data_IF_982569654604
#
_entry.id   IF_982569654604
#
_cell.length_a   1.000
_cell.length_b   1.000
_cell.length_c   1.000
_cell.angle_alpha   90.00
_cell.angle_beta   90.00
_cell.angle_gamma   90.00
#
_symmetry.space_group_name_H-M   'P 1'
#
loop_
_entity.id
_entity.type
_entity.pdbx_description
1 polymer ?
#
# COMPACT_ATOMS: atom_id res chain seq x y z
N UNK A 1 9.97 -57.96 12.12
CA UNK A 1 10.02 -56.71 12.99
C UNK A 1 10.82 -55.65 13.01
N UNK A 2 10.64 -54.68 12.78
CA UNK A 2 11.63 -53.93 12.52
C UNK A 2 12.52 -53.53 13.94
N UNK A 3 14.23 -53.09 14.15
CA UNK A 3 14.72 -52.55 14.76
C UNK A 3 13.85 -51.26 15.55
N UNK A 4 14.37 -50.88 17.26
CA UNK A 4 14.03 -49.45 17.56
C UNK A 4 14.91 -48.44 16.58
N UNK A 5 16.25 -48.66 16.14
CA UNK A 5 16.88 -47.66 15.64
C UNK A 5 16.20 -47.14 14.01
N UNK A 6 15.14 -48.13 13.11
CA UNK A 6 14.69 -48.67 12.04
C UNK A 6 13.09 -47.73 11.93
N UNK A 7 12.55 -47.78 13.16
CA UNK A 7 11.36 -47.06 12.89
C UNK A 7 11.52 -46.35 13.60
N UNK A 8 12.43 -45.44 14.09
CA UNK A 8 13.14 -44.06 14.37
C UNK A 8 13.55 -43.29 13.41
N UNK A 9 14.18 -44.10 12.10
CA UNK A 9 14.61 -43.67 10.83
C UNK A 9 13.17 -43.68 10.15
N UNK A 10 12.01 -44.41 9.89
CA UNK A 10 11.25 -44.49 9.18
C UNK A 10 10.13 -43.09 9.67
N UNK A 11 10.27 -42.87 11.22
CA UNK A 11 9.35 -41.68 11.42
C UNK A 11 10.12 -39.73 10.76
N UNK A 12 11.62 -40.63 10.49
CA UNK A 12 11.95 -38.90 10.91
C UNK A 12 12.45 -39.05 9.41
N UNK A 13 11.99 -39.80 8.58
CA UNK A 13 12.13 -39.59 6.70
C UNK A 13 10.66 -39.52 5.93
N UNK A 14 9.32 -39.97 7.16
CA UNK A 14 8.29 -39.30 7.06
C UNK A 14 7.75 -38.06 7.31
N UNK A 15 8.63 -37.65 8.47
CA UNK A 15 8.43 -36.18 8.48
C UNK A 15 9.08 -34.78 7.86
N UNK A 16 10.49 -35.45 7.33
CA UNK A 16 11.26 -34.30 7.11
C UNK A 16 10.84 -34.08 5.42
N UNK A 17 10.19 -34.61 4.50
CA UNK A 17 9.20 -33.92 3.37
C UNK A 17 8.28 -33.35 3.64
N UNK A 18 7.67 -34.09 4.74
CA UNK A 18 6.34 -33.15 5.46
C UNK A 18 6.81 -31.65 5.75
N UNK A 19 7.93 -31.48 6.43
CA UNK A 19 8.36 -30.31 7.25
C UNK A 19 9.26 -29.57 6.29
N UNK A 20 9.73 -29.98 4.70
CA UNK A 20 10.51 -29.00 4.06
C UNK A 20 8.83 -29.02 2.80
N UNK A 21 7.88 -29.28 2.66
CA UNK A 21 6.75 -29.20 2.16
C UNK A 21 5.73 -27.94 3.03
N UNK A 22 6.01 -27.99 4.27
CA UNK A 22 5.44 -27.24 4.83
C UNK A 22 5.93 -26.07 5.16
N UNK A 23 7.26 -25.99 4.85
CA UNK A 23 8.22 -24.76 4.78
C UNK A 23 8.22 -23.73 3.56
N UNK A 24 8.07 -24.60 2.63
CA UNK A 24 7.86 -23.98 1.03
C UNK A 24 6.57 -23.44 1.10
N UNK A 25 5.24 -24.22 1.98
CA UNK A 25 4.09 -23.54 2.05
C UNK A 25 4.26 -21.95 2.59
N UNK A 26 5.09 -22.31 4.03
CA UNK A 26 5.13 -21.47 4.70
C UNK A 26 5.54 -19.67 3.84
N UNK A 27 6.74 -20.36 2.92
CA UNK A 27 7.37 -19.05 2.06
C UNK A 27 6.80 -18.18 1.54
N UNK A 28 5.36 -18.69 0.82
CA UNK A 28 4.07 -18.39 -0.06
C UNK A 28 3.48 -17.52 1.01
N UNK A 29 2.46 -18.14 2.19
CA UNK A 29 1.96 -17.42 3.09
C UNK A 29 2.45 -16.67 4.13
N UNK A 30 4.17 -16.60 4.40
CA UNK A 30 4.49 -15.25 5.04
C UNK A 30 4.84 -14.17 3.67
N UNK A 31 5.12 -14.45 2.70
CA UNK A 31 5.22 -13.86 1.79
C UNK A 31 3.74 -12.89 1.28
N UNK A 32 2.64 -13.52 1.31
CA UNK A 32 1.07 -13.10 0.83
C UNK A 32 0.62 -12.04 2.31
N UNK A 33 1.08 -12.54 3.80
CA UNK A 33 0.70 -12.15 4.83
C UNK A 33 1.41 -10.93 5.10
N UNK A 34 2.75 -10.64 4.09
CA UNK A 34 3.38 -9.47 4.72
C UNK A 34 2.69 -7.96 3.92
N UNK A 35 2.32 -8.60 2.44
CA UNK A 35 1.88 -7.62 1.79
C UNK A 35 0.13 -7.16 2.13
N UNK A 36 -0.28 -8.20 2.56
CA UNK A 36 -1.72 -7.89 3.16
C UNK A 36 -1.66 -7.21 4.36
N UNK A 37 -0.53 -7.42 5.21
CA UNK A 37 -0.42 -6.68 6.61
C UNK A 37 0.01 -4.91 5.89
N UNK A 38 0.84 -4.92 5.11
CA UNK A 38 1.61 -3.33 4.54
C UNK A 38 0.28 -2.92 4.09
N UNK A 39 -0.26 -3.36 3.13
CA UNK A 39 -1.59 -3.02 2.67
C UNK A 39 -2.87 -2.33 3.52
N UNK A 40 -3.09 -2.98 5.02
CA UNK A 40 -3.84 -2.86 5.85
C UNK A 40 -3.11 -1.22 6.46
N UNK A 41 -1.51 -1.30 7.13
CA UNK A 41 -1.29 -0.29 7.40
C UNK A 41 -1.07 1.14 6.37
N UNK A 42 -0.88 1.19 5.12
CA UNK A 42 -0.92 1.88 4.21
C UNK A 42 -1.80 2.70 3.80
N UNK A 43 -2.89 1.89 3.49
CA UNK A 43 -3.88 2.32 3.55
C UNK A 43 -5.27 2.65 4.52
N UNK A 44 -5.47 1.63 5.45
CA UNK A 44 -6.05 2.32 6.73
C UNK A 44 -5.18 3.31 7.28
N UNK A 45 -4.26 3.48 7.87
CA UNK A 45 -3.52 4.31 8.62
C UNK A 45 -2.82 4.99 8.28
N UNK A 46 -3.00 5.12 6.76
CA UNK A 46 -1.48 6.33 6.13
C UNK A 46 -0.26 6.53 6.39
N UNK A 47 0.07 4.83 6.87
CA UNK A 47 1.62 5.25 6.73
C UNK A 47 2.09 4.41 5.28
N UNK A 48 3.75 4.79 5.55
CA UNK A 48 4.45 4.55 3.85
C UNK A 48 4.93 3.72 3.97
N UNK A 49 5.31 2.72 3.31
CA UNK A 49 6.06 1.93 2.52
C UNK A 49 6.74 0.72 4.09
N UNK A 50 7.29 0.18 3.72
CA UNK A 50 8.02 -1.08 5.06
C UNK A 50 8.94 -0.58 6.21
N UNK A 51 8.75 -0.58 7.54
CA UNK A 51 9.33 -0.35 8.42
C UNK A 51 10.26 -0.78 9.04
N UNK A 52 11.84 -0.49 9.26
CA UNK A 52 12.37 -1.11 9.44
C UNK A 52 12.48 -2.51 10.09
N UNK A 53 12.11 -3.22 11.40
CA UNK A 53 11.85 -3.91 11.82
C UNK A 53 11.17 -5.09 11.20
N UNK A 54 10.00 -4.57 10.49
CA UNK A 54 8.97 -5.24 9.59
C UNK A 54 10.09 -6.46 8.31
N UNK A 55 10.67 -5.50 7.49
CA UNK A 55 11.51 -5.85 6.91
C UNK A 55 12.81 -6.93 7.23
N UNK A 56 13.16 -6.66 8.54
CA UNK A 56 14.35 -7.44 8.83
C UNK A 56 13.21 -8.88 9.31
N UNK A 57 12.20 -8.63 10.24
CA UNK A 57 11.42 -9.78 10.44
C UNK A 57 10.99 -11.06 8.93
N UNK A 58 10.77 -9.87 8.00
CA UNK A 58 10.26 -10.59 6.83
C UNK A 58 11.17 -11.69 5.91
N UNK A 59 12.28 -11.00 5.91
CA UNK A 59 13.38 -11.00 5.51
C UNK A 59 14.19 -12.10 6.39
N UNK A 60 14.18 -12.38 8.10
CA UNK A 60 15.17 -13.39 8.52
C UNK A 60 13.84 -14.75 8.69
N UNK A 61 12.60 -14.54 8.20
CA UNK A 61 11.47 -15.70 8.02
C UNK A 61 11.40 -16.13 6.72
N UNK A 62 11.88 -15.63 6.24
CA UNK A 62 12.11 -16.07 4.70
C UNK A 62 13.17 -17.11 4.33
N UNK A 63 14.64 -16.47 5.19
CA UNK A 63 15.43 -17.17 4.72
C UNK A 63 15.77 -18.49 5.58
N UNK A 64 14.96 -18.12 6.90
CA UNK A 64 14.55 -19.26 7.97
C UNK A 64 13.87 -20.32 7.39
N UNK A 65 12.80 -19.87 6.62
CA UNK A 65 11.75 -20.90 5.84
C UNK A 65 12.90 -22.30 4.32
N UNK A 66 13.10 -20.72 3.99
CA UNK A 66 14.09 -21.30 2.96
C UNK A 66 15.29 -22.64 3.10
N UNK A 67 16.27 -22.05 3.86
CA UNK A 67 16.82 -22.95 4.38
C UNK A 67 15.95 -24.12 5.24
N UNK A 68 15.14 -23.91 5.85
CA UNK A 68 14.36 -25.05 6.57
C UNK A 68 14.12 -25.81 5.16
N UNK A 69 13.58 -25.89 4.43
CA UNK A 69 12.70 -26.18 3.49
C UNK A 69 13.97 -26.93 2.66
N UNK A 70 15.39 -26.19 2.46
CA UNK A 70 16.75 -26.77 1.68
C UNK A 70 17.05 -27.85 2.61
N UNK A 71 17.30 -27.68 4.19
CA UNK A 71 17.99 -28.72 4.78
C UNK A 71 17.00 -29.98 5.17
N UNK A 72 15.56 -29.96 4.94
CA UNK A 72 14.96 -30.93 5.57
C UNK A 72 14.89 -31.57 3.72
N UNK A 73 14.76 -31.02 2.73
CA UNK A 73 14.98 -31.84 1.35
C UNK A 73 16.33 -32.71 1.22
N UNK A 74 16.98 -31.94 1.20
CA UNK A 74 18.00 -32.67 1.02
C UNK A 74 18.63 -33.91 1.90
N UNK A 75 18.33 -33.71 3.02
CA UNK A 75 18.28 -35.01 4.27
C UNK A 75 17.69 -36.01 3.83
N UNK A 76 16.13 -35.86 3.37
CA UNK A 76 15.19 -36.70 2.91
C UNK A 76 15.75 -37.63 2.09
N UNK A 77 16.25 -36.44 0.98
CA UNK A 77 16.91 -37.13 -0.44
C UNK A 77 17.82 -37.85 -0.13
N UNK A 78 19.12 -38.17 0.54
CA UNK A 78 20.09 -38.38 0.87
C UNK A 78 20.16 -39.52 2.18
N UNK A 79 18.77 -39.82 2.88
CA UNK A 79 18.67 -40.60 3.72
C UNK A 79 17.76 -41.93 2.96
N UNK A 80 16.97 -41.04 2.07
CA UNK A 80 16.35 -42.10 1.70
C UNK A 80 16.91 -42.71 0.17
N UNK A 81 18.02 -42.35 -0.09
CA UNK A 81 19.00 -42.58 -1.49
C UNK A 81 19.77 -43.76 -0.64
N UNK A 82 20.08 -44.20 0.47
CA UNK A 82 21.06 -44.62 1.44
C UNK A 82 21.03 -45.74 1.14
N UNK A 83 21.75 -47.13 1.00
CA UNK A 83 21.56 -49.02 1.15
C UNK A 83 20.70 -49.28 1.99
N UNK A 84 21.01 -48.69 2.85
CA UNK A 84 19.90 -49.22 4.62
C UNK A 84 18.33 -49.01 4.22
N UNK A 85 18.34 -47.85 3.56
CA UNK A 85 17.02 -47.44 3.07
C UNK A 85 16.30 -48.39 2.64
N UNK A 86 17.28 -48.40 1.07
CA UNK A 86 16.66 -49.63 0.24
C UNK A 86 16.74 -50.97 0.32
N UNK A 87 17.42 -51.30 1.51
CA UNK A 87 17.28 -53.20 1.90
C UNK A 87 15.71 -52.54 2.59
N UNK A 88 15.83 -52.16 3.29
CA UNK A 88 14.08 -51.41 4.20
C UNK A 88 13.21 -52.03 3.19
N UNK A 89 13.03 -50.70 1.88
CA UNK A 89 12.18 -50.75 1.38
C UNK A 89 12.36 -52.10 0.28
N UNK A 90 12.92 -53.03 0.30
CA UNK A 90 12.88 -54.35 -0.31
C UNK A 90 12.73 -55.14 0.42
N UNK A 91 12.64 -54.97 1.41
CA UNK A 91 12.33 -55.95 2.66
C UNK A 91 10.93 -55.86 2.98
N UNK A 92 10.20 -54.86 2.82
CA UNK A 92 8.82 -54.48 2.87
C UNK A 92 8.21 -54.43 1.46
N UNK A 93 9.04 -54.28 0.63
CA UNK A 93 8.35 -55.26 -1.09
C UNK A 93 7.97 -56.52 -1.26
N UNK A 94 9.44 -57.11 -0.49
CA UNK A 94 9.55 -58.38 -0.77
C UNK A 94 8.63 -59.42 0.48
N UNK A 95 8.05 -59.13 1.30
CA UNK A 95 7.21 -59.85 1.63
C UNK A 95 5.85 -59.90 1.31
N UNK A 96 4.69 -59.22 -0.17
CA UNK A 96 3.99 -58.85 -0.57
C UNK A 96 4.15 -58.34 -2.42
N UNK A 97 4.83 -58.99 -2.83
CA UNK A 97 4.95 -59.14 -4.15
C UNK A 97 4.14 -59.61 -5.10
N UNK A 98 3.03 -59.40 -5.54
CA UNK A 98 2.53 -59.61 -6.83
C UNK A 98 2.92 -58.28 -7.87
N UNK A 99 4.04 -58.65 -8.46
CA UNK A 99 4.74 -57.45 -9.13
C UNK A 99 4.12 -57.12 -10.36
N UNK A 100 2.63 -57.42 -10.65
CA UNK A 100 1.86 -56.47 -11.41
C UNK A 100 1.30 -55.96 -12.00
N UNK A 101 0.78 -55.08 -11.07
CA UNK A 101 -0.74 -54.47 -10.78
C UNK A 101 -0.10 -52.68 -9.88
N UNK A 102 1.45 -52.35 -9.26
CA UNK A 102 0.70 -51.29 -8.96
C UNK A 102 2.41 -50.13 -9.75
N UNK A 103 1.67 -48.85 -10.16
CA UNK A 103 2.96 -48.29 -11.15
C UNK A 103 3.60 -47.32 -10.23
N UNK A 104 3.43 -47.65 -8.78
CA UNK A 104 4.18 -46.94 -7.66
C UNK A 104 5.15 -48.03 -7.25
N UNK A 105 5.23 -49.01 -7.50
CA UNK A 105 6.37 -49.84 -7.59
C UNK A 105 6.80 -50.56 -8.17
N UNK A 106 6.77 -50.43 -9.79
CA UNK A 106 7.79 -50.70 -10.93
C UNK A 106 8.85 -49.73 -11.47
N UNK A 107 8.85 -48.09 -10.86
CA UNK A 107 10.05 -47.31 -10.40
C UNK A 107 10.69 -46.68 -9.31
N UNK A 108 11.18 -47.87 -9.46
CA UNK A 108 12.50 -47.12 -7.60
C UNK A 108 12.46 -45.96 -7.30
N UNK A 109 12.03 -46.14 -6.12
CA UNK A 109 11.19 -44.35 -5.95
C UNK A 109 12.84 -43.28 -6.09
N UNK A 110 14.09 -44.07 -5.81
CA UNK A 110 15.12 -43.37 -5.81
C UNK A 110 15.83 -42.69 -7.37
N UNK A 111 15.26 -43.58 -8.40
CA UNK A 111 16.13 -43.47 -9.30
C UNK A 111 15.68 -42.90 -10.64
N UNK A 112 14.08 -43.22 -10.97
CA UNK A 112 13.69 -43.05 -12.48
C UNK A 112 13.41 -41.90 -12.71
N UNK A 113 13.21 -40.68 -11.34
CA UNK A 113 13.25 -39.24 -11.83
C UNK A 113 14.52 -38.62 -12.49
N UNK A 114 15.43 -39.17 -12.16
CA UNK A 114 16.53 -38.29 -12.41
C UNK A 114 17.05 -38.81 -13.85
N UNK A 115 16.80 -39.90 -13.94
CA UNK A 115 17.06 -40.78 -15.19
C UNK A 115 16.14 -40.07 -16.87
N UNK A 116 15.08 -39.73 -16.00
CA UNK A 116 14.18 -39.02 -17.18
C UNK A 116 14.14 -37.62 -17.25
N UNK A 117 14.65 -36.56 -16.16
CA UNK A 117 15.33 -35.57 -16.74
C UNK A 117 16.17 -35.35 -16.75
N UNK A 118 17.47 -36.02 -17.13
CA UNK A 118 18.48 -35.74 -17.83
C UNK A 118 18.08 -36.38 -18.95
N UNK A 119 17.55 -37.43 -19.45
CA UNK A 119 17.30 -37.30 -21.28
C UNK A 119 16.68 -36.42 -21.71
N UNK A 120 15.73 -35.42 -21.19
CA UNK A 120 14.80 -34.28 -21.78
C UNK A 120 15.76 -32.75 -22.38
N UNK A 121 17.08 -32.73 -21.27
CA UNK A 121 17.35 -31.85 -21.59
C UNK A 121 18.37 -31.86 -22.59
N UNK A 122 18.48 -31.37 -23.63
CA UNK A 122 19.35 -31.19 -24.88
C UNK A 122 21.32 -29.77 -24.38
N UNK A 123 22.04 -31.11 -24.98
CA UNK A 123 24.12 -30.08 -24.86
C UNK A 123 23.62 -28.84 -24.70
N UNK A 124 22.65 -28.07 -25.88
CA UNK A 124 23.38 -26.40 -25.88
C UNK A 124 21.99 -26.14 -24.48
N UNK A 125 21.29 -27.00 -23.57
CA UNK A 125 20.50 -26.15 -22.70
C UNK A 125 21.77 -25.99 -21.31
N UNK A 126 22.61 -27.15 -21.59
CA UNK A 126 23.98 -27.71 -20.15
C UNK A 126 24.66 -26.23 -20.51
N UNK A 127 25.05 -26.00 -21.61
CA UNK A 127 26.06 -24.34 -21.60
C UNK A 127 25.54 -23.72 -21.25
N UNK A 128 24.24 -23.13 -21.29
CA UNK A 128 23.47 -21.62 -20.75
C UNK A 128 23.02 -22.05 -19.33
N UNK A 129 23.51 -22.94 -18.75
CA UNK A 129 23.27 -23.13 -17.50
C UNK A 129 24.50 -23.26 -16.64
N UNK A 130 25.94 -23.53 -17.84
CA UNK A 130 26.95 -22.96 -17.13
C UNK A 130 27.69 -21.72 -17.01
N UNK A 131 26.84 -20.84 -17.59
CA UNK A 131 27.43 -19.68 -17.66
C UNK A 131 26.47 -18.58 -17.02
N UNK A 132 24.91 -18.87 -16.46
CA UNK A 132 24.35 -18.30 -15.62
C UNK A 132 23.94 -18.67 -14.24
N UNK A 133 24.37 -19.33 -13.80
CA UNK A 133 23.95 -20.27 -12.46
C UNK A 133 25.16 -21.22 -11.54
N UNK A 134 26.13 -20.51 -11.54
CA UNK A 134 27.15 -20.82 -10.00
C UNK A 134 26.46 -20.38 -8.77
N UNK A 135 25.30 -21.10 -8.39
CA UNK A 135 24.74 -21.71 -7.10
C UNK A 135 23.32 -21.71 -7.32
N UNK A 136 23.67 -23.43 -7.02
CA UNK A 136 22.45 -24.01 -6.19
C UNK A 136 20.63 -23.55 -6.61
N UNK A 137 20.59 -23.77 -8.06
CA UNK A 137 19.08 -23.84 -8.74
C UNK A 137 18.75 -24.09 -10.04
N UNK A 138 19.06 -25.42 -10.53
CA UNK A 138 18.88 -25.37 -11.64
C UNK A 138 16.91 -26.16 -11.52
N UNK A 139 15.91 -25.58 -11.85
CA UNK A 139 15.22 -26.11 -12.71
C UNK A 139 13.91 -27.62 -12.21
N UNK A 140 13.60 -27.46 -10.88
CA UNK A 140 12.44 -27.48 -10.44
C UNK A 140 11.63 -26.37 -10.07
N UNK A 141 10.32 -26.31 -11.15
CA UNK A 141 8.96 -25.64 -11.20
C UNK A 141 8.59 -26.06 -9.30
N UNK A 142 8.15 -24.73 -8.81
CA UNK A 142 7.25 -25.18 -7.07
C UNK A 142 6.60 -26.73 -7.70
N UNK A 143 5.65 -26.75 -8.70
CA UNK A 143 5.37 -28.08 -8.60
C UNK A 143 5.61 -29.25 -8.84
N UNK A 144 6.97 -29.43 -8.91
CA UNK A 144 7.80 -30.57 -8.83
C UNK A 144 8.42 -30.83 -7.48
N UNK A 145 8.84 -29.28 -7.16
CA UNK A 145 9.72 -29.45 -5.69
C UNK A 145 8.38 -30.20 -4.70
N UNK A 146 7.05 -30.11 -4.92
CA UNK A 146 5.95 -30.30 -4.02
C UNK A 146 5.58 -31.80 -4.47
N UNK A 147 5.82 -32.17 -5.51
CA UNK A 147 5.38 -33.61 -6.18
C UNK A 147 6.41 -34.63 -5.43
N UNK A 148 7.66 -33.94 -5.73
CA UNK A 148 8.69 -34.94 -4.90
C UNK A 148 8.93 -35.07 -3.23
N UNK A 149 8.48 -34.06 -2.77
CA UNK A 149 8.43 -34.28 -1.02
C UNK A 149 7.23 -34.82 -0.57
N UNK A 150 6.60 -35.00 -1.56
CA UNK A 150 4.78 -35.69 -1.35
C UNK A 150 4.78 -37.14 -1.50
N UNK A 151 5.77 -37.55 -2.70
CA UNK A 151 6.36 -39.14 -3.01
C UNK A 151 7.05 -39.97 -1.89
N UNK A 152 8.42 -38.59 -1.36
CA UNK A 152 9.10 -39.24 -0.64
C UNK A 152 8.16 -39.62 1.15
N UNK A 153 7.72 -38.86 1.62
CA UNK A 153 6.96 -39.44 2.62
C UNK A 153 5.87 -40.51 2.55
N UNK A 154 4.92 -40.53 1.49
CA UNK A 154 4.44 -41.39 0.70
C UNK A 154 5.23 -43.14 1.14
N UNK A 155 5.95 -43.05 0.67
CA UNK A 155 7.50 -43.79 0.84
C UNK A 155 7.39 -44.80 1.78
N UNK A 156 7.76 -43.84 2.81
CA UNK A 156 8.24 -43.62 4.48
C UNK A 156 6.95 -44.06 5.01
N UNK A 157 5.17 -43.86 4.83
CA UNK A 157 4.48 -44.28 4.82
C UNK A 157 4.38 -45.53 4.55
N UNK A 158 4.50 -46.03 3.20
CA UNK A 158 4.18 -47.36 2.84
C UNK A 158 5.06 -48.26 3.36
N UNK A 159 6.05 -47.89 3.67
CA UNK A 159 7.32 -48.60 4.61
C UNK A 159 6.54 -48.90 6.35
N UNK A 160 6.39 -48.11 6.96
CA UNK A 160 6.06 -47.90 7.82
C UNK A 160 4.49 -48.93 7.98
N UNK A 161 3.50 -48.68 7.23
CA UNK A 161 1.92 -49.49 6.71
C UNK A 161 3.01 -51.26 6.65
N UNK A 162 3.77 -51.50 5.80
CA UNK A 162 4.06 -52.58 5.98
C UNK A 162 4.71 -53.43 7.05
N UNK A 163 5.16 -52.83 7.92
CA UNK A 163 5.57 -53.16 9.10
C UNK A 163 4.46 -52.69 10.67
N UNK A 164 3.50 -52.63 9.87
CA UNK A 164 2.51 -52.09 11.19
C UNK A 164 2.69 -51.22 11.77
N UNK A 165 3.85 -50.05 11.57
CA UNK A 165 4.00 -49.03 12.79
C UNK A 165 3.23 -47.91 12.70
N UNK A 166 2.44 -47.44 13.84
CA UNK A 166 1.79 -45.77 13.59
C UNK A 166 2.43 -44.40 13.40
N UNK A 167 2.34 -43.90 12.73
CA UNK A 167 2.59 -42.86 12.60
C UNK A 167 2.77 -41.59 13.14
N UNK A 168 3.72 -40.60 13.15
CA UNK A 168 3.42 -39.26 14.09
C UNK A 168 2.17 -38.79 13.51
N UNK A 169 1.44 -37.66 14.38
CA UNK A 169 0.49 -36.74 14.02
C UNK A 169 0.96 -35.71 13.41
N UNK A 170 0.61 -34.66 12.40
CA UNK A 170 1.09 -33.98 11.62
C UNK A 170 0.95 -32.35 12.29
N UNK A 171 0.33 -32.16 13.28
CA UNK A 171 -0.82 -31.36 13.80
C UNK A 171 0.88 -30.71 14.53
N UNK A 172 1.29 -31.16 15.39
CA UNK A 172 2.67 -30.26 15.80
C UNK A 172 3.85 -29.64 14.76
N UNK A 173 4.17 -30.81 14.05
CA UNK A 173 4.98 -29.97 12.77
C UNK A 173 4.21 -29.21 11.65
N UNK A 174 2.83 -29.26 11.49
CA UNK A 174 2.03 -28.26 11.29
C UNK A 174 1.83 -26.84 11.69
N UNK A 175 2.01 -26.89 12.98
CA UNK A 175 2.02 -25.88 13.76
C UNK A 175 3.26 -25.00 13.93
N UNK A 176 4.41 -25.57 14.19
CA UNK A 176 5.87 -24.94 14.25
C UNK A 176 6.61 -24.29 12.94
N UNK A 177 6.30 -25.11 11.89
CA UNK A 177 6.57 -24.51 10.56
C UNK A 177 6.00 -24.05 9.98
N UNK A 178 4.82 -23.51 10.32
CA UNK A 178 4.08 -22.67 9.20
C UNK A 178 3.20 -21.96 10.43
N UNK A 179 2.38 -22.07 11.46
CA UNK A 179 1.76 -21.14 12.68
C UNK A 179 2.81 -20.26 13.25
N UNK A 180 4.32 -21.11 13.59
CA UNK A 180 5.41 -19.96 14.31
C UNK A 180 5.72 -18.76 13.81
N UNK A 181 5.99 -18.78 12.11
CA UNK A 181 6.45 -17.77 11.42
C UNK A 181 5.83 -17.16 11.48
N UNK A 182 4.17 -17.35 10.90
CA UNK A 182 3.28 -16.22 10.65
C UNK A 182 2.80 -15.37 12.08
N UNK A 183 2.93 -16.59 12.98
CA UNK A 183 2.74 -15.69 14.22
C UNK A 183 3.63 -14.56 14.81
N UNK A 184 5.01 -15.03 14.48
CA UNK A 184 5.85 -14.11 14.54
C UNK A 184 5.54 -13.22 13.69
N UNK A 185 5.96 -12.86 12.35
CA UNK A 185 5.22 -11.79 11.24
C UNK A 185 4.44 -11.34 11.91
N UNK A 186 3.24 -11.55 12.53
CA UNK A 186 2.02 -10.95 12.58
C UNK A 186 2.24 -9.85 13.98
N UNK A 187 3.15 -10.57 14.77
CA UNK A 187 3.72 -9.89 16.46
C UNK A 187 4.66 -8.77 15.74
N UNK A 188 5.50 -8.53 14.55
CA UNK A 188 6.64 -7.36 14.49
C UNK A 188 5.51 -6.58 13.72
N UNK A 189 4.44 -6.92 13.64
CA UNK A 189 3.64 -5.84 13.12
C UNK A 189 2.49 -4.90 14.09
N UNK A 190 2.37 -5.87 15.15
CA UNK A 190 1.73 -4.81 16.35
C UNK A 190 2.06 -3.24 16.45
N UNK A 191 3.59 -3.26 17.13
CA UNK A 191 3.66 -1.76 17.48
C UNK A 191 3.44 -1.12 16.26
N UNK A 192 3.98 -1.07 15.11
CA UNK A 192 3.62 -0.45 13.88
C UNK A 192 2.35 -0.07 13.86
N UNK A 193 1.38 -1.07 13.50
CA UNK A 193 -0.40 -0.48 14.30
C UNK A 193 -0.15 0.16 15.27
N UNK A 194 -0.08 -0.26 16.14
CA UNK A 194 -0.11 1.19 17.39
C UNK A 194 0.19 2.80 16.93
N UNK A 195 1.45 2.63 16.63
CA UNK A 195 1.62 3.99 16.47
C UNK A 195 1.49 4.44 15.06
N UNK A 196 1.19 3.95 13.90
CA UNK A 196 0.24 4.38 12.78
C UNK A 196 -1.27 4.78 13.34
N UNK A 197 -1.74 3.77 14.15
CA UNK A 197 -3.10 4.47 14.37
C UNK A 197 -2.97 5.18 15.12
N UNK A 198 -1.95 5.63 16.36
CA UNK A 198 -1.91 6.89 17.10
C UNK A 198 -1.46 8.08 16.08
N UNK A 199 -0.86 7.74 15.82
CA UNK A 199 -0.48 9.09 14.44
C UNK A 199 -1.39 9.30 13.46
N UNK A 200 -1.94 8.27 13.29
CA UNK A 200 -3.42 8.77 11.92
C UNK A 200 -4.54 9.57 13.02
N UNK A 201 -5.00 9.37 14.27
CA UNK A 201 -5.64 9.54 15.16
C UNK A 201 -5.25 11.35 15.87
N UNK A 202 -4.16 11.70 15.96
CA UNK A 202 -3.53 12.95 15.83
C UNK A 202 -3.77 13.81 14.80
N UNK A 203 -3.07 13.21 13.91
CA UNK A 203 -3.51 13.98 12.32
C UNK A 203 -4.94 14.43 11.94
N UNK A 204 -5.63 13.65 12.34
CA UNK A 204 -7.49 13.78 12.33
C UNK A 204 -7.79 14.85 13.31
N UNK A 205 -7.36 14.30 14.28
CA UNK A 205 -7.41 15.65 15.56
C UNK A 205 -7.06 16.94 15.39
N UNK A 206 -5.52 17.20 13.97
CA UNK A 206 -5.21 18.31 14.13
C UNK A 206 -5.94 18.75 13.13
N UNK A 207 -6.02 18.52 12.28
CA UNK A 207 -7.49 18.35 11.05
C UNK A 207 -8.28 18.94 11.67
N UNK A 208 -9.54 18.25 12.29
CA UNK A 208 -10.78 18.67 13.34
C UNK A 208 -10.18 20.56 13.68
N UNK A 209 -9.34 20.59 14.36
CA UNK A 209 -8.96 21.95 14.63
C UNK A 209 -8.55 22.70 14.23
N UNK A 210 -7.99 22.29 13.13
CA UNK A 210 -7.72 23.33 11.69
C UNK A 210 -8.89 23.95 11.16
N UNK A 211 -9.79 22.55 10.53
CA UNK A 211 -11.12 22.92 10.10
C UNK A 211 -12.02 23.72 10.92
N UNK A 212 -11.93 23.44 12.08
CA UNK A 212 -12.83 24.00 13.00
C UNK A 212 -12.46 25.06 13.52
N UNK A 213 -11.60 25.91 13.45
CA UNK A 213 -10.79 27.50 13.84
C UNK A 213 -11.03 28.11 12.27
N UNK A 214 -10.91 27.63 11.19
CA UNK A 214 -11.01 28.31 10.12
C UNK A 214 -12.49 29.11 10.27
N UNK A 215 -13.59 27.54 10.15
CA UNK A 215 -14.75 27.70 9.81
C UNK A 215 -15.14 28.78 10.79
N UNK A 216 -15.01 28.89 12.20
CA UNK A 216 -15.10 29.45 13.06
C UNK A 216 -15.31 30.83 13.05
N UNK A 217 -14.13 31.12 12.19
CA UNK A 217 -13.18 32.45 12.01
C UNK A 217 -14.44 33.11 10.99
N UNK A 218 -14.81 32.16 9.68
CA UNK A 218 -15.63 32.71 8.31
C UNK A 218 -16.77 33.10 8.95
N UNK A 219 -17.63 32.11 9.62
CA UNK A 219 -19.10 32.23 10.24
C UNK A 219 -19.31 33.79 10.28
N UNK A 220 -18.72 34.57 11.21
CA UNK A 220 -18.92 36.25 10.98
C UNK A 220 -18.55 36.70 9.82
N UNK A 221 -18.15 36.46 9.15
CA UNK A 221 -17.75 37.38 7.96
C UNK A 221 -18.59 36.66 6.47
N UNK A 222 -18.98 35.52 6.83
CA UNK A 222 -19.70 34.38 5.34
C UNK A 222 -21.54 34.99 5.55
N UNK A 223 -22.16 34.52 4.47
CA UNK A 223 -23.33 34.20 4.73
C UNK A 223 -23.95 33.17 5.14
N UNK A 224 -22.90 31.79 4.47
CA UNK A 224 -22.89 30.63 5.11
C UNK A 224 -21.90 29.67 4.84
N UNK A 225 -20.89 28.52 5.57
CA UNK A 225 -20.10 28.08 5.59
C UNK A 225 -19.92 26.85 5.47
N UNK A 226 -19.27 25.99 4.50
CA UNK A 226 -18.80 24.51 3.96
C UNK A 226 -17.80 24.02 4.48
N UNK A 227 -17.84 23.33 5.55
CA UNK A 227 -16.88 22.25 6.26
C UNK A 227 -16.87 20.79 6.16
N UNK A 228 -15.52 20.37 5.91
CA UNK A 228 -15.69 18.80 5.62
C UNK A 228 -15.48 18.34 7.28
N UNK A 229 -15.81 17.26 7.92
CA UNK A 229 -15.83 16.95 9.28
C UNK A 229 -14.39 16.06 9.04
N UNK A 230 -13.22 16.21 9.22
CA UNK A 230 -12.02 15.10 9.60
C UNK A 230 -12.51 13.61 10.36
N UNK A 231 -13.29 13.93 11.23
CA UNK A 231 -13.67 13.06 12.40
C UNK A 231 -15.19 12.34 12.02
N UNK A 232 -15.77 12.38 11.09
CA UNK A 232 -16.80 11.38 10.25
C UNK A 232 -15.60 10.29 9.44
N UNK A 233 -15.05 11.74 8.20
CA UNK A 233 -14.37 10.44 6.99
C UNK A 233 -12.74 10.62 6.88
N UNK A 234 -12.04 10.61 7.30
CA UNK A 234 -10.49 10.53 6.50
C UNK A 234 -10.88 10.63 5.13
N UNK A 235 -9.85 11.35 4.81
CA UNK A 235 -9.72 11.66 3.21
C UNK A 235 -8.34 12.05 3.01
N UNK A 236 -7.52 11.46 2.18
CA UNK A 236 -5.78 11.05 1.74
C UNK A 236 -5.48 11.96 0.83
N UNK A 237 -6.84 13.13 0.17
CA UNK A 237 -6.46 14.42 -0.52
C UNK A 237 -6.53 15.17 0.22
N UNK A 238 -6.66 15.08 1.88
CA UNK A 238 -6.87 16.62 3.02
C UNK A 238 -8.57 16.73 2.71
N UNK A 239 -8.81 18.11 3.14
CA UNK A 239 -9.96 18.78 3.66
C UNK A 239 -10.12 19.99 2.96
N UNK A 240 -11.84 20.19 3.25
CA UNK A 240 -11.61 21.99 2.99
C UNK A 240 -12.81 22.39 3.79
N UNK A 241 -12.27 23.64 3.98
CA UNK A 241 -13.95 24.94 4.41
C UNK A 241 -13.61 26.18 3.20
N UNK A 242 -15.00 26.11 3.22
CA UNK A 242 -15.36 27.63 2.17
C UNK A 242 -16.22 28.38 2.58
N UNK A 243 -16.06 29.30 2.69
CA UNK A 243 -16.70 30.68 3.37
C UNK A 243 -17.59 31.33 2.03
N UNK A 244 -19.21 31.28 2.08
CA UNK A 244 -19.64 32.11 0.93
C UNK A 244 -20.78 33.54 1.42
N UNK A 245 -20.59 34.49 0.26
CA UNK A 245 -20.95 35.61 0.50
C UNK A 245 -22.42 35.53 -0.63
N UNK A 246 -23.74 35.70 -0.16
CA UNK A 246 -24.68 35.34 -0.75
C UNK A 246 -25.39 36.93 -0.70
N UNK A 247 -26.32 37.13 -1.96
CA UNK A 247 -27.32 37.93 -2.83
C UNK A 247 -28.65 37.79 -2.09
N UNK A 248 -29.60 38.22 -2.22
CA UNK A 248 -30.70 38.61 -1.69
C UNK A 248 -31.58 37.13 -2.07
N UNK A 249 -31.53 36.46 -3.40
CA UNK A 249 -32.09 35.74 -3.92
C UNK A 249 -31.41 34.12 -3.68
N UNK A 250 -30.57 34.60 -2.80
CA UNK A 250 -29.39 33.33 -1.93
C UNK A 250 -28.61 32.70 -3.01
N UNK A 251 -28.22 33.30 -4.24
CA UNK A 251 -27.28 32.87 -4.87
C UNK A 251 -25.55 33.68 -4.71
N UNK A 252 -24.38 32.35 -4.57
CA UNK A 252 -23.12 32.92 -4.11
C UNK A 252 -22.46 33.91 -5.02
N UNK A 253 -22.53 34.92 -4.27
CA UNK A 253 -21.93 36.06 -5.04
C UNK A 253 -20.37 36.11 -5.12
N UNK A 254 -19.71 35.31 -4.02
CA UNK A 254 -18.31 35.36 -3.46
C UNK A 254 -18.02 34.29 -2.76
N UNK A 255 -16.97 33.70 -2.59
CA UNK A 255 -16.68 32.63 -1.81
C UNK A 255 -14.96 32.97 -1.61
N UNK A 256 -14.46 32.05 -0.92
CA UNK A 256 -13.16 31.68 -0.40
C UNK A 256 -12.90 30.23 0.01
N UNK A 257 -12.02 29.28 -0.46
CA UNK A 257 -11.97 28.23 -0.22
C UNK A 257 -10.38 28.17 0.34
N UNK A 258 -10.65 27.51 1.07
CA UNK A 258 -8.94 26.86 2.12
C UNK A 258 -9.15 25.58 2.27
N UNK A 259 -8.10 24.69 1.45
CA UNK A 259 -7.72 23.07 1.53
C UNK A 259 -6.80 22.95 1.89
N UNK A 260 -6.45 21.72 2.99
CA UNK A 260 -5.31 21.51 4.04
C UNK A 260 -4.87 19.85 3.24
N UNK A 261 -4.06 19.88 3.38
CA UNK A 261 -3.43 18.13 3.43
C UNK A 261 -4.50 17.31 4.22
N UNK A 262 -3.82 15.64 4.24
CA UNK A 262 -4.10 15.24 5.26
C UNK A 262 -3.71 15.23 6.98
N UNK A 263 -2.70 16.05 6.92
CA UNK A 263 -2.32 16.39 8.40
C UNK A 263 -2.90 17.63 8.81
N UNK A 264 -3.78 18.20 8.28
CA UNK A 264 -4.33 19.49 8.33
C UNK A 264 -3.48 20.52 8.13
N UNK A 265 -2.65 21.00 7.79
CA UNK A 265 -1.41 22.39 7.09
C UNK A 265 -2.25 22.42 6.07
N UNK A 266 -2.37 23.97 5.84
CA UNK A 266 -2.97 25.08 4.44
C UNK A 266 -1.98 24.70 3.54
N UNK A 267 -3.07 24.34 2.29
CA UNK A 267 -2.18 23.89 1.34
C UNK A 267 -2.28 25.03 -0.19
N UNK A 268 -3.74 25.40 0.18
CA UNK A 268 -4.22 26.71 -0.71
C UNK A 268 -5.46 27.17 -0.11
N UNK A 269 -5.36 28.04 -0.71
CA UNK A 269 -6.49 29.46 -0.63
C UNK A 269 -6.96 30.16 -2.01
N UNK A 270 -8.03 29.78 -2.17
CA UNK A 270 -8.93 30.89 -3.28
C UNK A 270 -10.11 31.23 -3.34
N UNK A 271 -9.78 32.82 -3.34
CA UNK A 271 -10.67 33.90 -3.42
C UNK A 271 -11.78 33.93 -4.88
N UNK A 272 -13.12 33.53 -4.99
CA UNK A 272 -13.77 34.34 -5.98
C UNK A 272 -15.15 35.12 -5.65
N UNK A 273 -14.84 35.93 -7.01
CA UNK A 273 -15.99 37.16 -6.57
C UNK A 273 -16.75 36.95 -8.38
N UNK A 274 -18.40 36.69 -8.32
CA UNK A 274 -19.01 36.98 -9.18
C UNK A 274 -18.51 38.40 -10.00
N UNK A 275 -19.25 38.55 -11.37
CA UNK A 275 -18.95 39.35 -11.93
C UNK A 275 -20.49 39.88 -12.71
N UNK A 276 -20.80 40.59 -12.19
CA UNK A 276 -21.94 41.03 -12.69
C UNK A 276 -22.03 42.23 -13.98
N UNK A 277 -22.33 41.39 -14.95
CA UNK A 277 -22.25 42.27 -16.46
C UNK A 277 -23.75 43.91 -16.09
N UNK A 278 -24.10 43.83 -15.69
CA UNK A 278 -25.04 45.22 -15.55
C UNK A 278 -24.52 46.18 -14.93
N UNK A 279 -23.38 46.34 -13.47
CA UNK A 279 -22.24 47.05 -12.92
C UNK A 279 -21.31 47.45 -13.82
N UNK A 280 -21.01 48.48 -13.44
CA UNK A 280 -19.68 48.91 -14.13
C UNK A 280 -18.04 48.32 -13.64
N UNK A 281 -17.54 48.16 -14.57
CA UNK A 281 -15.79 47.43 -14.18
C UNK A 281 -15.47 47.99 -12.90
N UNK A 282 -15.68 49.40 -12.49
CA UNK A 282 -15.40 49.86 -11.41
C UNK A 282 -16.18 49.08 -10.32
N UNK A 283 -16.90 49.12 -10.12
CA UNK A 283 -18.07 48.45 -9.16
C UNK A 283 -17.32 46.81 -8.92
N UNK A 284 -17.63 46.30 -10.14
CA UNK A 284 -17.45 44.94 -10.04
C UNK A 284 -15.87 44.20 -9.20
N UNK A 285 -15.05 45.30 -9.53
CA UNK A 285 -13.26 45.65 -9.05
C UNK A 285 -13.75 45.76 -7.22
N UNK A 286 -14.42 46.29 -7.38
CA UNK A 286 -14.65 47.03 -6.18
C UNK A 286 -14.77 45.97 -5.15
N UNK A 287 -16.01 45.35 -5.72
CA UNK A 287 -17.23 44.36 -5.23
C UNK A 287 -16.08 43.00 -4.87
N UNK A 288 -14.59 42.97 -5.50
CA UNK A 288 -14.07 41.65 -5.05
C UNK A 288 -12.93 42.28 -4.54
N UNK A 289 -12.75 43.30 -4.52
CA UNK A 289 -11.20 43.67 -3.59
C UNK A 289 -11.81 43.81 -2.00
N UNK A 290 -13.20 44.26 -2.24
CA UNK A 290 -13.94 44.13 -0.92
C UNK A 290 -14.12 42.88 -0.10
N UNK A 291 -15.00 42.01 -0.57
CA UNK A 291 -14.72 40.71 -0.62
C UNK A 291 -13.77 39.89 -0.24
N UNK A 292 -12.71 39.97 -0.94
CA UNK A 292 -11.11 39.01 -0.71
C UNK A 292 -10.31 39.88 0.98
N UNK A 293 -10.95 41.18 0.88
CA UNK A 293 -10.48 41.81 1.68
C UNK A 293 -10.78 41.48 3.13
N UNK A 294 -12.57 41.10 3.08
CA UNK A 294 -13.50 40.69 4.17
C UNK A 294 -13.12 39.20 4.49
N UNK A 295 -13.01 38.43 3.74
CA UNK A 295 -12.67 36.91 3.39
C UNK A 295 -10.79 37.07 4.36
N UNK A 296 -9.95 37.74 3.54
CA UNK A 296 -8.63 38.31 4.64
C UNK A 296 -8.75 38.13 5.90
N UNK A 297 -9.20 39.30 5.96
CA UNK A 297 -9.60 39.71 7.61
C UNK A 297 -10.02 38.63 8.57
N UNK A 298 -11.09 37.88 8.15
CA UNK A 298 -11.37 36.63 8.53
C UNK A 298 -10.64 35.64 9.06
N UNK A 299 -9.75 35.14 8.31
CA UNK A 299 -8.88 34.62 8.41
C UNK A 299 -7.41 34.45 8.72
N UNK A 300 -6.88 35.71 8.62
CA UNK A 300 -5.99 36.32 10.03
C UNK A 300 -6.16 36.64 10.99
N UNK A 301 -7.75 36.95 11.45
CA UNK A 301 -7.71 36.59 12.98
C UNK A 301 -7.50 35.52 13.00
N UNK A 302 -7.50 33.70 12.82
CA UNK A 302 -6.82 32.90 13.68
C UNK A 302 -5.94 32.91 14.06
N UNK A 303 -5.53 32.41 15.27
CA UNK A 303 -3.98 32.30 15.95
C UNK A 303 -3.53 30.77 14.92
N UNK A 304 -2.84 30.91 14.19
CA UNK A 304 -2.32 29.91 13.03
C UNK A 304 -1.54 28.74 14.62
N UNK A 305 -0.27 29.52 15.40
CA UNK A 305 0.14 29.05 16.17
C UNK A 305 -0.25 28.66 17.31
N UNK A 306 -1.71 29.04 18.21
CA UNK A 306 -2.08 28.53 19.42
C UNK A 306 -2.99 27.55 18.67
N UNK A 307 -3.52 27.33 17.36
CA UNK A 307 -4.30 26.57 16.99
C UNK A 307 -3.92 25.11 16.49
N UNK A 308 -2.22 25.88 16.38
CA UNK A 308 -1.24 25.02 15.77
C UNK A 308 -1.27 23.97 14.43
N UNK A 309 -2.17 25.14 13.86
CA UNK A 309 -2.03 24.89 12.16
C UNK A 309 -0.59 25.17 11.59
N UNK A 310 -0.05 24.34 10.59
CA UNK A 310 1.01 24.66 9.79
C UNK A 310 0.48 25.33 8.88
N UNK A 311 1.23 26.03 7.89
CA UNK A 311 1.12 26.93 6.46
C UNK A 311 2.46 25.95 6.12
N UNK A 312 2.08 25.26 4.97
CA UNK A 312 3.12 25.19 3.88
C UNK A 312 4.24 25.83 3.41
N UNK A 313 3.41 27.16 2.90
CA UNK A 313 4.10 28.16 2.64
C UNK A 313 3.29 29.55 3.33
N UNK A 314 4.47 30.48 4.05
CA UNK A 314 3.50 31.91 4.63
C UNK A 314 3.12 33.00 3.42
N UNK A 315 3.32 32.76 2.27
CA UNK A 315 2.41 33.56 1.48
C UNK A 315 1.29 33.00 1.60
N UNK A 316 0.35 31.99 1.67
CA UNK A 316 -1.02 31.65 2.06
C UNK A 316 -1.54 32.95 2.91
N UNK A 317 -0.93 33.23 3.40
CA UNK A 317 -1.73 34.62 4.29
C UNK A 317 -1.08 35.92 4.08
N UNK A 318 -0.41 35.88 3.04
CA UNK A 318 -0.45 37.34 2.27
C UNK A 318 -1.95 37.81 1.73
N UNK A 319 -1.90 39.39 2.35
CA UNK A 319 -3.22 39.92 1.44
C UNK A 319 -3.69 39.69 -0.17
N UNK A 320 -5.01 39.14 -0.41
CA UNK A 320 -5.14 38.58 -2.09
C UNK A 320 -5.12 40.11 -2.39
N UNK A 321 -3.78 40.67 -3.13
CA UNK A 321 -4.13 41.74 -3.52
C UNK A 321 -3.90 41.84 -5.21
N UNK A 322 -4.88 42.46 -5.60
CA UNK A 322 -5.02 42.34 -7.34
C UNK A 322 -3.63 42.98 -7.98
N UNK A 323 -3.15 43.01 -8.88
CA UNK A 323 -1.99 43.01 -9.23
C UNK A 323 -2.51 44.58 -10.29
N UNK A 324 -1.00 45.55 -10.48
CA UNK A 324 -1.86 46.89 -11.01
C UNK A 324 -2.31 46.32 -12.57
N UNK A 325 -1.64 45.06 -12.78
CA UNK A 325 -1.97 44.97 -14.80
C UNK A 325 -3.11 44.51 -14.99
N UNK A 326 -3.63 43.12 -13.71
CA UNK A 326 -4.60 43.11 -14.07
C UNK A 326 -5.68 43.74 -14.05
N UNK A 327 -5.74 44.61 -12.81
CA UNK A 327 -6.91 46.09 -12.48
C UNK A 327 -6.82 46.90 -14.01
N UNK A 328 -5.88 47.17 -14.39
CA UNK A 328 -5.80 47.88 -15.77
C UNK A 328 -6.11 47.10 -16.96
N UNK A 329 -6.13 45.66 -17.17
CA UNK A 329 -6.90 45.43 -17.94
C UNK A 329 -7.78 44.73 -17.78
N UNK A 330 -8.59 45.30 -16.64
CA UNK A 330 -10.32 44.56 -16.27
C UNK A 330 -11.18 45.72 -16.64
N UNK A 331 -10.41 47.04 -15.89
CA UNK A 331 -11.04 48.22 -15.92
C UNK A 331 -10.80 48.37 -17.68
N UNK A 332 -9.90 48.09 -18.93
CA UNK A 332 -10.25 49.19 -19.99
C UNK A 332 -10.52 47.71 -21.08
N UNK A 333 -10.84 46.76 -20.66
CA UNK A 333 -10.98 45.75 -21.53
C UNK A 333 -12.89 45.14 -21.62
N UNK A 334 -13.48 44.16 -22.53
CA UNK A 334 -14.42 43.34 -22.14
C UNK A 334 -14.96 42.78 -21.43
N UNK A 335 -15.92 42.19 -21.10
CA UNK A 335 -16.42 41.09 -19.77
C UNK A 335 -16.55 39.57 -20.56
N UNK A 336 -15.87 39.34 -21.95
CA UNK A 336 -16.18 38.35 -22.48
C UNK A 336 -14.24 38.16 -22.99
N UNK A 337 -13.41 38.41 -22.59
CA UNK A 337 -12.32 38.25 -22.95
C UNK A 337 -11.65 37.81 -21.60
N UNK A 338 -11.21 36.51 -21.26
CA UNK A 338 -10.42 35.83 -20.07
C UNK A 338 -9.23 36.89 -19.77
N UNK A 339 -8.65 37.25 -18.62
CA UNK A 339 -7.88 37.70 -18.02
C UNK A 339 -6.80 36.58 -17.20
N UNK A 340 -5.82 36.25 -17.64
CA UNK A 340 -4.77 35.94 -16.41
C UNK A 340 -3.24 36.43 -16.26
N UNK A 341 -3.00 36.32 -15.24
CA UNK A 341 -1.81 37.41 -14.72
C UNK A 341 -1.07 36.72 -13.09
N UNK A 342 -0.17 36.59 -13.81
CA UNK A 342 0.58 35.83 -12.36
C UNK A 342 0.95 37.11 -11.47
N UNK A 343 0.63 36.53 -10.17
CA UNK A 343 1.25 37.58 -8.97
C UNK A 343 2.81 37.17 -8.42
N UNK A 344 2.86 36.00 -8.14
CA UNK A 344 4.29 35.13 -7.30
C UNK A 344 4.35 33.94 -7.84
N UNK A 345 5.54 33.55 -8.00
CA UNK A 345 6.15 31.95 -8.47
C UNK A 345 7.92 31.94 -6.90
N UNK A 346 7.62 31.79 -6.30
CA UNK A 346 8.55 31.39 -5.12
C UNK A 346 8.86 29.67 -5.46
N UNK A 347 8.53 29.04 -6.16
CA UNK A 347 9.12 27.37 -6.33
C UNK A 347 8.19 26.57 -5.53
N UNK A 348 7.80 27.45 -4.08
CA UNK A 348 6.76 26.70 -3.18
C UNK A 348 5.62 27.16 -3.19
N UNK A 349 5.38 28.55 -3.58
CA UNK A 349 4.13 28.79 -3.83
C UNK A 349 3.84 29.26 -5.07
N UNK A 350 2.68 29.03 -6.10
CA UNK A 350 1.98 29.57 -7.09
C UNK A 350 0.97 30.50 -6.59
N UNK A 351 1.10 31.46 -7.12
CA UNK A 351 -0.01 32.75 -6.75
C UNK A 351 -0.17 33.60 -8.53
N UNK A 352 -1.30 33.12 -8.80
CA UNK A 352 -2.30 34.30 -9.96
C UNK A 352 -3.63 34.52 -9.89
N UNK A 353 -3.72 35.54 -10.88
CA UNK A 353 -5.56 36.18 -10.79
C UNK A 353 -6.08 36.16 -11.81
N UNK A 354 -6.92 35.76 -12.27
CA UNK A 354 -7.74 34.70 -13.10
C UNK A 354 -9.28 35.71 -13.43
N UNK A 355 -9.78 36.59 -14.59
CA UNK A 355 -10.89 36.80 -14.91
C UNK A 355 -10.93 35.77 -15.64
N UNK A 356 -12.32 34.80 -15.14
CA UNK A 356 -12.35 33.65 -15.90
C UNK A 356 -14.05 34.25 -16.53
N UNK A 357 -13.68 33.80 -17.63
CA UNK A 357 -15.42 34.59 -18.82
C UNK A 357 -14.99 33.77 -20.23
N UNK A 358 -16.72 33.57 -20.39
CA UNK A 358 -16.61 33.10 -21.70
C UNK A 358 -16.67 34.04 -23.07
N UNK A 359 -16.39 33.71 -23.81
CA UNK A 359 -16.79 34.59 -25.32
C UNK A 359 -18.15 35.44 -25.61
N UNK A 360 -18.26 36.37 -26.20
CA UNK A 360 -19.44 36.77 -26.44
C UNK A 360 -20.68 35.93 -27.54
N UNK A 361 -19.76 34.99 -28.15
CA UNK A 361 -20.03 33.85 -29.11
C UNK A 361 -20.99 32.76 -28.14
N UNK A 362 -20.41 32.46 -27.01
CA UNK A 362 -20.39 31.49 -26.05
C UNK A 362 -21.75 31.84 -24.81
N UNK A 363 -21.37 33.38 -24.41
CA UNK A 363 -22.23 34.03 -23.36
C UNK A 363 -23.65 33.79 -23.40
N UNK A 364 -23.81 33.18 -22.23
CA UNK A 364 -25.16 32.36 -21.97
C UNK A 364 -26.08 33.05 -20.86
N UNK A 365 -26.78 32.59 -20.62
CA UNK A 365 -27.62 32.96 -18.79
C UNK A 365 -26.98 31.75 -18.08
N UNK A 366 -26.22 30.70 -18.44
CA UNK A 366 -25.74 29.97 -17.72
C UNK A 366 -24.63 30.53 -17.63
N UNK A 367 -23.66 31.40 -18.08
CA UNK A 367 -22.42 31.67 -18.12
C UNK A 367 -21.82 32.44 -16.77
N UNK A 368 -21.25 32.35 -16.30
CA UNK A 368 -20.71 32.91 -14.60
C UNK A 368 -19.35 33.33 -14.66
N UNK A 369 -19.49 34.57 -15.18
CA UNK A 369 -18.13 35.22 -14.84
C UNK A 369 -17.19 35.55 -13.86
N UNK A 370 -15.94 35.20 -13.39
CA UNK A 370 -16.37 35.70 -12.02
C UNK A 370 -13.91 36.03 -11.90
N UNK A 371 -13.75 36.80 -11.07
CA UNK A 371 -12.80 37.30 -10.44
C UNK A 371 -12.11 36.08 -9.69
N UNK A 372 -11.00 35.96 -9.65
CA UNK A 372 -10.24 34.87 -9.09
C UNK A 372 -8.99 34.84 -8.18
N UNK A 373 -8.63 34.81 -7.04
CA UNK A 373 -7.15 34.87 -6.83
C UNK A 373 -6.77 33.23 -6.04
N UNK A 374 -5.92 33.02 -7.19
CA UNK A 374 -5.31 31.30 -6.72
C UNK A 374 -4.19 31.78 -5.67
N UNK A 375 -3.83 30.90 -4.73
CA UNK A 375 -2.79 30.66 -3.78
C UNK A 375 -2.43 29.11 -3.57
N UNK A 376 -1.80 28.64 -4.46
CA UNK A 376 -1.74 26.96 -4.48
C UNK A 376 -0.29 26.76 -3.92
N UNK A 377 0.10 25.92 -3.00
CA UNK A 377 1.61 25.60 -2.80
C UNK A 377 1.92 24.12 -3.68
N UNK A 378 3.08 24.12 -4.18
CA UNK A 378 3.07 23.22 -5.03
C UNK A 378 3.78 22.33 -4.50
N UNK A 379 2.79 20.88 -4.74
CA UNK A 379 3.42 19.81 -3.76
C UNK A 379 4.35 18.96 -4.23
N UNK A 380 5.03 18.77 -3.32
CA UNK A 380 6.64 18.01 -3.37
C UNK A 380 6.51 16.48 -3.80
#
# INVERSE_FOLDING_TARGET
MLSTADAKLVKRYYLLPKAAWYSLAALFLTGGLTILLVMIDNIGLGSKGFGDLQLIAMTALMIAEGAACIACGVTARRGLGSAHWQELEREAIGDNANIGTNPAVAGGIGVAAAGRLVDTLDNDDLDALSTGLEITGAAMSAYGLFDTMRRMSRAAAAVARAHGMELPGLGRTRLLVIGLPLLLLTLSFAPRFIDSAAQSSEAQEASARAIQALNTALEPACSHTLADDPLEHRQDSGYRVSGNITDEDGDIVASVSIETDEYGNVDSVVYNADVNIARTPEENLAFAEESFARFYEAISSVDIEAEGIELLDTGLVNAPVLPDQFRQAFLTGDYYTAIDTDLDDTGTLRAWALFDTEPEEEFDEYTSPQISVYLITRSH
#
